data_IF_153680735621
#
_entry.id   IF_153680735621
#
_cell.length_a   1.000
_cell.length_b   1.000
_cell.length_c   1.000
_cell.angle_alpha   90.00
_cell.angle_beta   90.00
_cell.angle_gamma   90.00
#
_symmetry.space_group_name_H-M   'P 1'
#
loop_
_entity.id
_entity.type
_entity.pdbx_description
1 polymer ?
#
# COMPACT_ATOMS: atom_id res chain seq x y z
N UNK A 1 -21.26 68.02 -0.44
CA UNK A 1 -19.77 67.31 -0.16
C UNK A 1 -19.79 65.99 0.22
N UNK A 2 -20.71 65.75 1.18
CA UNK A 2 -20.36 64.22 1.83
C UNK A 2 -21.30 63.09 1.09
N UNK A 3 -22.10 63.61 0.75
CA UNK A 3 -22.82 62.31 -0.58
C UNK A 3 -22.41 61.97 -1.61
N UNK A 4 -21.20 62.94 -1.93
CA UNK A 4 -20.42 62.57 -3.72
C UNK A 4 -18.97 61.46 -2.76
N UNK A 5 -18.53 61.32 -1.65
CA UNK A 5 -18.23 61.09 -0.56
C UNK A 5 -18.45 59.37 -0.56
N UNK A 6 -19.97 59.45 0.06
CA UNK A 6 -20.49 58.03 0.54
C UNK A 6 -20.66 57.52 -1.20
N UNK A 7 -20.94 57.98 -1.72
CA UNK A 7 -21.26 57.17 -3.34
C UNK A 7 -19.79 56.87 -3.66
N UNK A 8 -18.97 57.66 -3.86
CA UNK A 8 -17.66 57.24 -3.98
C UNK A 8 -16.93 55.74 -3.21
N UNK A 9 -17.26 55.92 -2.10
CA UNK A 9 -16.68 54.92 -0.86
C UNK A 9 -17.74 53.59 -1.40
N UNK A 10 -19.17 53.87 -1.56
CA UNK A 10 -20.02 52.60 -2.05
C UNK A 10 -19.90 51.86 -3.17
N UNK A 11 -19.53 52.60 -4.32
CA UNK A 11 -18.43 52.53 -5.53
C UNK A 11 -17.92 51.40 -5.61
N UNK A 12 -16.82 52.18 -4.97
CA UNK A 12 -14.95 51.29 -4.36
C UNK A 12 -15.52 49.84 -3.64
N UNK A 13 -16.27 50.01 -2.94
CA UNK A 13 -16.40 48.51 -1.96
C UNK A 13 -17.55 47.96 -3.07
N UNK A 14 -18.11 48.05 -3.66
CA UNK A 14 -18.72 46.77 -4.87
C UNK A 14 -18.15 46.54 -5.86
N UNK A 15 -17.13 47.37 -6.55
CA UNK A 15 -15.83 46.74 -7.44
C UNK A 15 -14.81 46.26 -6.67
N UNK A 16 -14.52 46.04 -5.17
CA UNK A 16 -13.87 44.85 -4.55
C UNK A 16 -14.30 43.62 -4.14
N UNK A 17 -15.61 43.76 -4.07
CA UNK A 17 -16.67 42.52 -3.98
C UNK A 17 -16.86 41.96 -5.17
N UNK A 18 -17.07 42.57 -6.12
CA UNK A 18 -17.37 41.93 -7.94
C UNK A 18 -16.11 40.91 -8.28
N UNK A 19 -14.90 41.96 -7.53
CA UNK A 19 -13.75 41.03 -8.01
C UNK A 19 -13.39 40.23 -7.24
N UNK A 20 -13.51 39.91 -6.10
CA UNK A 20 -13.66 38.47 -5.32
C UNK A 20 -14.39 37.30 -5.51
N UNK A 21 -15.60 38.23 -5.90
CA UNK A 21 -16.31 36.79 -6.20
C UNK A 21 -16.21 36.18 -7.62
N UNK A 22 -15.46 37.26 -8.52
CA UNK A 22 -15.07 36.35 -9.26
C UNK A 22 -13.98 35.24 -9.64
N UNK A 23 -12.75 36.30 -8.77
CA UNK A 23 -11.70 35.01 -8.21
C UNK A 23 -12.20 33.62 -7.51
N UNK A 24 -12.93 34.30 -6.93
CA UNK A 24 -13.52 32.86 -6.38
C UNK A 24 -14.23 31.38 -7.10
N UNK A 25 -15.07 32.26 -7.76
CA UNK A 25 -15.91 31.12 -9.13
C UNK A 25 -14.33 30.59 -10.05
N UNK A 26 -13.20 31.21 -10.61
CA UNK A 26 -12.24 31.05 -11.41
C UNK A 26 -11.61 29.31 -10.54
N UNK A 27 -11.12 29.83 -9.42
CA UNK A 27 -10.64 28.81 -8.12
C UNK A 27 -11.33 27.66 -8.23
N UNK A 28 -12.61 27.25 -8.72
CA UNK A 28 -13.48 26.09 -8.16
C UNK A 28 -14.05 25.48 -9.54
N UNK A 29 -13.99 26.48 -10.40
CA UNK A 29 -13.79 25.67 -11.87
C UNK A 29 -12.38 25.31 -12.25
N UNK A 30 -11.58 25.66 -12.36
CA UNK A 30 -10.21 24.99 -12.17
C UNK A 30 -9.80 23.64 -11.54
N UNK A 31 -10.61 23.74 -9.93
CA UNK A 31 -10.05 22.44 -9.11
C UNK A 31 -10.97 21.47 -9.70
N UNK A 32 -12.12 21.43 -9.95
CA UNK A 32 -13.30 20.68 -10.64
C UNK A 32 -12.48 20.11 -12.09
N UNK A 33 -12.00 21.09 -13.03
CA UNK A 33 -11.97 20.53 -14.21
C UNK A 33 -10.63 19.57 -14.15
N UNK A 34 -9.47 20.00 -13.26
CA UNK A 34 -8.51 18.92 -13.09
C UNK A 34 -9.16 17.43 -12.28
N UNK A 35 -9.57 17.57 -11.32
CA UNK A 35 -10.78 16.51 -10.77
C UNK A 35 -11.13 15.31 -11.58
N UNK A 36 -12.12 16.03 -13.02
CA UNK A 36 -12.30 15.36 -13.77
C UNK A 36 -11.44 14.71 -14.52
N UNK A 37 -10.64 15.75 -15.21
CA UNK A 37 -9.55 15.11 -16.13
C UNK A 37 -8.47 13.96 -15.17
N UNK A 38 -8.18 14.03 -13.72
CA UNK A 38 -7.77 12.89 -13.34
C UNK A 38 -8.30 11.68 -13.15
N UNK A 39 -9.59 11.89 -12.96
CA UNK A 39 -10.80 10.14 -12.81
C UNK A 39 -10.80 9.89 -14.56
N UNK A 40 -11.09 10.58 -15.41
CA UNK A 40 -10.91 10.40 -16.33
C UNK A 40 -9.14 9.20 -16.93
N UNK A 41 -8.48 9.87 -16.12
CA UNK A 41 -7.19 9.21 -16.69
C UNK A 41 -6.80 8.17 -15.68
N UNK A 42 -7.22 7.79 -14.71
CA UNK A 42 -7.57 6.86 -13.60
C UNK A 42 -8.43 5.72 -14.20
N UNK A 43 -9.12 6.17 -14.77
CA UNK A 43 -10.57 4.97 -15.35
C UNK A 43 -9.75 4.38 -16.94
N UNK A 44 -9.10 5.12 -17.56
CA UNK A 44 -8.18 4.75 -18.67
C UNK A 44 -7.03 4.13 -18.28
N UNK A 45 -6.22 4.44 -17.64
CA UNK A 45 -5.05 3.96 -16.97
C UNK A 45 -5.02 2.15 -15.96
N UNK A 46 -6.26 2.31 -15.77
CA UNK A 46 -6.52 1.03 -14.60
C UNK A 46 -7.50 0.57 -14.98
N UNK A 47 -8.20 -0.04 -16.15
CA UNK A 47 -9.37 -0.77 -16.78
C UNK A 47 -9.45 -2.51 -15.17
N UNK A 48 -10.40 -1.92 -14.84
CA UNK A 48 -10.66 -3.26 -13.81
C UNK A 48 -10.77 -4.89 -14.94
N UNK A 49 -9.67 -5.36 -15.03
CA UNK A 49 -9.76 -6.66 -15.40
C UNK A 49 -9.86 -6.91 -14.65
N UNK A 50 -11.78 -7.56 -14.56
CA UNK A 50 -12.01 -8.74 -13.79
C UNK A 50 -11.90 -10.04 -14.83
N UNK A 51 -10.07 -10.47 -14.11
CA UNK A 51 -9.59 -12.22 -14.56
C UNK A 51 -11.12 -12.87 -13.97
N UNK A 52 -11.71 -13.55 -15.08
CA UNK A 52 -12.23 -14.64 -14.93
C UNK A 52 -11.85 -15.85 -14.04
N UNK A 53 -12.27 -16.71 -13.46
CA UNK A 53 -11.42 -17.72 -12.96
C UNK A 53 -11.98 -19.08 -13.61
N UNK A 54 -11.19 -19.88 -14.27
CA UNK A 54 -11.41 -21.23 -14.56
C UNK A 54 -10.68 -22.04 -15.04
N UNK A 55 -10.76 -23.31 -15.05
CA UNK A 55 -9.35 -23.71 -14.53
C UNK A 55 -8.47 -25.07 -15.31
N UNK A 56 -7.39 -25.39 -15.04
CA UNK A 56 -7.27 -27.33 -15.06
C UNK A 56 -5.83 -27.12 -15.03
N UNK A 57 -5.36 -27.93 -14.93
CA UNK A 57 -3.88 -28.46 -14.07
C UNK A 57 -2.93 -28.74 -14.59
N UNK A 58 -1.43 -28.91 -14.28
CA UNK A 58 -0.02 -29.82 -14.00
C UNK A 58 0.06 -30.81 -15.73
N UNK A 59 1.50 -30.86 -16.57
CA UNK A 59 2.17 -31.23 -15.16
C UNK A 59 3.49 -30.87 -15.70
N UNK A 60 4.29 -31.14 -14.33
CA UNK A 60 6.01 -31.88 -14.44
C UNK A 60 7.10 -31.39 -15.13
N UNK A 61 8.59 -31.51 -14.47
CA UNK A 61 9.67 -31.63 -14.56
C UNK A 61 10.74 -30.40 -14.37
N UNK A 62 11.43 -30.47 -13.42
CA UNK A 62 12.97 -30.54 -13.40
C UNK A 62 13.73 -30.29 -11.94
N UNK A 63 14.72 -30.75 -12.11
CA UNK A 63 15.21 -31.14 -10.92
C UNK A 63 15.51 -30.33 -9.90
N UNK A 64 15.81 -31.03 -8.41
CA UNK A 64 16.31 -30.41 -7.42
C UNK A 64 18.30 -30.44 -8.02
N UNK A 65 18.49 -29.21 -7.73
CA UNK A 65 19.94 -29.48 -7.78
C UNK A 65 20.92 -28.41 -6.14
N UNK A 66 20.90 -29.09 -5.84
CA UNK A 66 22.65 -29.47 -4.73
C UNK A 66 22.52 -27.90 -4.40
N UNK A 67 22.38 -27.09 -3.25
CA UNK A 67 23.72 -27.11 -2.49
C UNK A 67 24.56 -26.19 -2.98
N UNK A 68 25.56 -25.15 -2.51
CA UNK A 68 26.48 -25.36 -1.42
C UNK A 68 26.23 -24.26 -0.22
N UNK A 69 26.73 -25.00 0.74
CA UNK A 69 25.91 -24.54 2.16
C UNK A 69 27.63 -23.58 2.54
N UNK A 70 27.56 -22.21 2.39
CA UNK A 70 28.60 -21.66 3.94
C UNK A 70 28.27 -19.98 3.50
N UNK A 71 28.03 -20.29 5.30
CA UNK A 71 28.16 -19.25 5.91
C UNK A 71 27.81 -19.45 7.25
N UNK A 72 28.46 -19.66 8.15
CA UNK A 72 28.34 -19.80 9.87
C UNK A 72 27.29 -18.51 10.42
N UNK A 73 26.10 -18.82 11.10
CA UNK A 73 25.25 -18.46 11.78
C UNK A 73 25.05 -19.39 12.56
N UNK A 74 25.63 -19.46 13.73
CA UNK A 74 26.23 -20.52 15.24
C UNK A 74 24.66 -19.86 16.07
N UNK A 75 23.43 -20.47 15.94
CA UNK A 75 23.48 -20.68 17.28
C UNK A 75 21.73 -21.38 17.01
N UNK A 76 21.57 -22.57 17.55
CA UNK A 76 20.58 -23.24 17.50
C UNK A 76 19.26 -22.75 17.96
N UNK A 77 18.11 -22.69 17.21
CA UNK A 77 16.59 -22.45 17.15
C UNK A 77 16.29 -23.65 16.51
N UNK A 78 16.04 -24.85 16.79
CA UNK A 78 14.71 -25.50 16.24
C UNK A 78 13.68 -25.35 17.24
N UNK A 79 12.57 -25.17 16.86
CA UNK A 79 11.35 -25.55 17.26
C UNK A 79 10.62 -25.08 18.44
N UNK A 80 9.63 -24.18 17.99
CA UNK A 80 8.93 -23.80 18.42
C UNK A 80 7.98 -22.46 18.72
N UNK A 81 8.08 -21.79 18.52
CA UNK A 81 8.06 -20.49 18.54
C UNK A 81 8.25 -19.35 17.43
N UNK A 82 7.41 -18.74 16.90
CA UNK A 82 7.84 -17.90 16.04
C UNK A 82 9.01 -16.92 16.37
N UNK A 83 9.56 -16.23 15.71
CA UNK A 83 10.93 -15.99 15.86
C UNK A 83 10.38 -14.27 16.09
N UNK A 84 10.75 -14.02 17.06
CA UNK A 84 10.51 -12.83 17.93
C UNK A 84 11.28 -11.41 17.19
N UNK A 85 10.44 -10.68 16.25
CA UNK A 85 11.28 -9.42 15.91
C UNK A 85 10.90 -8.20 16.59
N UNK A 86 12.56 -7.59 16.41
CA UNK A 86 12.79 -6.81 17.37
C UNK A 86 13.30 -5.01 16.61
N UNK A 87 13.99 -5.46 15.48
CA UNK A 87 14.09 -4.43 14.35
C UNK A 87 13.56 -5.17 13.31
N UNK A 88 13.49 -3.71 11.83
CA UNK A 88 13.22 -3.56 10.80
C UNK A 88 14.01 -4.72 9.69
N UNK A 89 15.57 -4.84 10.25
CA UNK A 89 16.10 -5.77 9.64
C UNK A 89 15.61 -7.66 9.79
N UNK A 90 15.20 -7.49 10.99
CA UNK A 90 14.75 -9.19 11.09
C UNK A 90 13.56 -9.30 10.74
N UNK A 91 12.58 -8.24 10.14
CA UNK A 91 11.46 -8.46 9.26
C UNK A 91 12.19 -8.85 7.97
N UNK A 92 13.11 -7.57 7.14
CA UNK A 92 13.30 -7.87 6.18
C UNK A 92 13.82 -9.63 6.11
N UNK A 93 14.95 -9.90 7.02
CA UNK A 93 15.34 -11.30 6.54
C UNK A 93 14.07 -12.40 6.51
N UNK A 94 13.38 -12.17 7.91
CA UNK A 94 12.23 -13.02 7.69
C UNK A 94 10.92 -12.86 6.50
N UNK A 95 10.89 -11.89 6.06
CA UNK A 95 9.95 -11.59 4.46
C UNK A 95 10.76 -11.93 3.50
N UNK A 96 12.08 -12.27 3.40
CA UNK A 96 12.41 -12.50 2.41
C UNK A 96 12.13 -14.41 1.62
N UNK A 97 12.31 -15.24 2.77
CA UNK A 97 11.96 -16.28 2.57
C UNK A 97 9.99 -16.65 2.08
N UNK A 98 9.45 -15.89 3.02
CA UNK A 98 8.22 -15.73 3.05
C UNK A 98 7.50 -15.27 1.70
N UNK A 99 8.49 -14.49 1.28
CA UNK A 99 7.85 -14.13 -0.05
C UNK A 99 8.76 -14.96 -1.65
N UNK A 100 9.37 -15.65 -1.41
CA UNK A 100 10.68 -16.00 -2.07
C UNK A 100 9.93 -16.61 -3.38
N UNK A 101 8.70 -17.63 -3.31
CA UNK A 101 7.53 -18.33 -4.18
C UNK A 101 6.13 -17.13 -4.67
N UNK A 102 6.44 -16.23 -4.20
CA UNK A 102 5.11 -15.29 -5.08
C UNK A 102 5.64 -14.57 -6.22
N UNK A 103 4.69 -14.58 -7.16
CA UNK A 103 5.03 -14.18 -8.10
C UNK A 103 5.27 -12.36 -8.23
N UNK A 104 4.78 -11.66 -7.52
CA UNK A 104 4.89 -10.36 -7.19
C UNK A 104 5.68 -10.21 -5.71
N UNK A 105 6.87 -10.46 -6.06
CA UNK A 105 7.67 -10.57 -4.84
C UNK A 105 8.21 -9.22 -4.07
N UNK A 106 7.70 -8.16 -4.59
CA UNK A 106 7.94 -6.34 -4.06
C UNK A 106 6.75 -5.90 -3.34
N UNK A 107 5.82 -6.80 -3.77
CA UNK A 107 4.35 -6.23 -3.18
C UNK A 107 4.24 -7.58 -1.72
N UNK A 108 4.52 -8.53 -1.89
CA UNK A 108 4.34 -9.59 -0.85
C UNK A 108 5.76 -9.48 0.36
N UNK A 109 6.54 -8.66 -0.02
CA UNK A 109 7.68 -8.19 1.07
C UNK A 109 7.21 -6.77 1.02
N UNK A 110 6.42 -5.42 0.71
CA UNK A 110 5.66 -4.74 1.48
C UNK A 110 4.81 -4.95 2.40
N UNK A 111 3.59 -6.01 1.45
CA UNK A 111 2.94 -6.03 3.00
C UNK A 111 3.20 -7.19 4.20
N UNK A 112 4.40 -8.12 4.52
CA UNK A 112 5.12 -8.89 5.07
C UNK A 112 5.63 -8.40 5.78
N UNK A 113 6.32 -6.79 5.65
CA UNK A 113 7.30 -5.87 6.54
C UNK A 113 5.97 -4.63 7.42
N UNK A 114 4.83 -4.54 6.61
CA UNK A 114 3.97 -3.55 7.71
C UNK A 114 3.18 -4.35 8.52
N UNK A 115 3.10 -5.88 7.98
CA UNK A 115 2.84 -6.81 8.71
C UNK A 115 3.50 -7.47 9.94
N UNK A 116 4.90 -7.59 9.97
CA UNK A 116 5.84 -7.22 10.91
C UNK A 116 5.85 -6.41 11.83
N UNK A 117 6.09 -5.36 11.06
CA UNK A 117 6.27 -3.75 12.07
C UNK A 117 5.06 -3.80 13.35
N UNK A 118 3.59 -4.86 12.74
CA UNK A 118 2.63 -4.28 13.74
C UNK A 118 2.41 -5.59 14.80
N UNK A 119 2.59 -6.83 14.21
CA UNK A 119 2.56 -8.41 14.74
C UNK A 119 3.93 -8.62 15.27
N UNK A 120 4.72 -7.95 15.34
CA UNK A 120 6.71 -8.18 15.51
C UNK A 120 6.90 -9.71 15.14
N UNK A 121 6.23 -10.40 14.52
CA UNK A 121 6.28 -11.44 14.39
C UNK A 121 6.37 -12.11 12.42
N UNK A 122 6.71 -13.01 11.92
CA UNK A 122 7.20 -13.53 10.33
C UNK A 122 6.49 -14.36 10.81
N UNK A 123 5.55 -15.31 10.01
CA UNK A 123 5.61 -17.13 10.33
C UNK A 123 6.51 -17.67 9.28
N UNK A 124 7.16 -18.72 9.73
CA UNK A 124 8.40 -19.24 8.97
C UNK A 124 7.31 -20.05 7.86
N UNK A 125 8.43 -20.43 6.59
CA UNK A 125 7.84 -20.83 5.21
C UNK A 125 7.36 -19.87 4.68
N UNK A 126 6.93 -20.30 2.79
CA UNK A 126 6.25 -19.53 2.03
C UNK A 126 5.41 -18.46 2.11
N UNK A 127 4.39 -17.85 1.40
CA UNK A 127 3.23 -17.20 1.55
C UNK A 127 2.28 -17.95 2.08
N UNK A 128 1.20 -18.00 2.99
CA UNK A 128 0.06 -18.39 3.46
C UNK A 128 0.52 -20.11 4.15
N UNK A 129 1.54 -19.88 4.51
CA UNK A 129 2.32 -21.37 5.14
C UNK A 129 1.73 -21.28 6.69
N UNK A 130 1.80 -21.67 7.93
CA UNK A 130 2.19 -21.77 8.98
C UNK A 130 1.68 -20.28 9.46
N UNK A 131 0.59 -19.41 9.20
CA UNK A 131 -0.34 -18.30 9.30
C UNK A 131 0.08 -18.72 10.74
N UNK A 132 -0.66 -19.25 11.51
CA UNK A 132 -0.63 -19.68 13.21
C UNK A 132 0.60 -19.46 13.90
N UNK A 133 1.11 -19.48 13.73
CA UNK A 133 2.71 -19.83 14.47
C UNK A 133 3.20 -18.07 14.89
N UNK A 134 2.36 -17.22 14.31
CA UNK A 134 2.64 -15.76 14.77
C UNK A 134 0.73 -15.24 15.60
N UNK A 135 0.11 -16.38 15.68
CA UNK A 135 -1.22 -16.04 16.61
C UNK A 135 -1.91 -14.88 15.12
N UNK A 136 -2.93 -14.39 16.42
CA UNK A 136 -4.39 -13.68 15.63
C UNK A 136 -3.93 -12.39 14.83
N UNK A 137 -3.02 -11.73 15.64
CA UNK A 137 -2.21 -10.71 14.64
C UNK A 137 -2.45 -10.81 13.54
N UNK A 138 -0.88 -11.53 12.94
CA UNK A 138 -0.77 -12.12 11.87
C UNK A 138 -1.65 -12.39 10.94
N UNK A 139 -2.67 -13.71 11.29
CA UNK A 139 -3.91 -14.26 10.37
C UNK A 139 -5.09 -13.14 10.51
N UNK A 140 -5.21 -12.21 11.56
CA UNK A 140 -6.72 -11.61 11.51
C UNK A 140 -6.42 -10.33 10.77
N UNK A 141 -4.84 -9.25 10.84
CA UNK A 141 -4.62 -8.14 10.35
C UNK A 141 -5.11 -8.11 9.04
N UNK A 142 -5.55 -6.95 8.86
CA UNK A 142 -5.54 -6.26 7.49
C UNK A 142 -5.58 -5.02 7.80
N UNK A 143 -4.83 -4.05 6.22
CA UNK A 143 -4.64 -2.86 6.01
C UNK A 143 -5.24 -2.31 4.84
N UNK A 144 -5.74 -1.12 5.15
CA UNK A 144 -7.02 -1.25 3.75
C UNK A 144 -7.15 -2.00 2.84
N UNK A 145 -7.89 -3.38 3.29
CA UNK A 145 -8.51 -4.95 2.48
C UNK A 145 -7.14 -5.51 2.00
N UNK A 146 -5.92 -5.43 2.53
CA UNK A 146 -4.54 -6.47 2.50
C UNK A 146 -4.37 -6.97 3.53
N UNK A 147 -4.72 -8.15 2.86
CA UNK A 147 -3.72 -9.47 4.31
C UNK A 147 -2.76 -9.77 4.42
N UNK A 148 -1.95 -10.27 5.57
CA UNK A 148 -1.15 -10.71 5.52
C UNK A 148 -0.16 -11.80 4.71
N UNK A 149 0.76 -11.98 4.31
CA UNK A 149 1.30 -12.90 3.38
C UNK A 149 1.62 -14.47 4.09
#
# INVERSE_FOLDING_TARGET
MAFKIMLLLCASLLLIITRVSSYDHHEKVKKKDKSELQSLFSMWLYPRITKAPEPSPLPLNQPATTLPETLPLTSAQAATSAPTVKTSSDCMQLCEPRCKKETNKRICRRSCMTCCDRCKCVPPGDYGTNRDKCGKCYTDMDYHGHKCP
#
